data_IF_533509429696
#
_entry.id   IF_533509429696
#
_cell.length_a   1.000
_cell.length_b   1.000
_cell.length_c   1.000
_cell.angle_alpha   90.00
_cell.angle_beta   90.00
_cell.angle_gamma   90.00
#
_symmetry.space_group_name_H-M   'P 1'
#
loop_
_entity.id
_entity.type
_entity.pdbx_description
1 polymer ?
#
# COMPACT_ATOMS: atom_id res chain seq x y z
N UNK A 1 -33.62 4.81 -7.34
CA UNK A 1 -32.70 4.57 -8.48
C UNK A 1 -31.06 5.33 -7.45
N UNK A 2 -30.45 4.61 -6.76
CA UNK A 2 -29.02 4.97 -7.31
C UNK A 2 -27.99 5.84 -7.62
N UNK A 3 -28.00 6.89 -7.86
CA UNK A 3 -27.54 7.91 -8.89
C UNK A 3 -26.19 7.77 -8.38
N UNK A 4 -25.20 7.08 -9.56
CA UNK A 4 -23.99 6.68 -8.87
C UNK A 4 -23.48 8.10 -8.90
N UNK A 5 -22.62 8.07 -8.19
CA UNK A 5 -21.72 8.91 -8.25
C UNK A 5 -20.46 9.49 -8.57
N UNK A 6 -20.40 10.37 -9.24
CA UNK A 6 -19.21 10.69 -10.56
C UNK A 6 -17.69 10.54 -10.20
N UNK A 7 -16.92 10.05 -10.48
CA UNK A 7 -16.11 9.71 -9.68
C UNK A 7 -14.96 10.50 -9.40
N UNK A 8 -15.05 11.69 -10.06
CA UNK A 8 -14.64 13.21 -9.37
C UNK A 8 -14.58 13.69 -8.32
N UNK A 9 -16.38 13.58 -7.96
CA UNK A 9 -16.93 13.73 -6.37
C UNK A 9 -16.90 13.01 -5.76
N UNK A 10 -16.44 11.60 -6.10
CA UNK A 10 -16.36 10.54 -4.69
C UNK A 10 -15.30 10.73 -4.48
N UNK A 11 -14.23 10.73 -5.23
CA UNK A 11 -12.38 11.54 -4.64
C UNK A 11 -12.71 12.59 -4.21
N UNK A 12 -13.22 13.68 -4.27
CA UNK A 12 -13.44 14.57 -3.64
C UNK A 12 -13.97 14.37 -2.04
N UNK A 13 -14.87 13.76 -2.13
CA UNK A 13 -15.24 13.47 -0.89
C UNK A 13 -14.64 12.61 0.10
N UNK A 14 -14.10 11.48 -0.91
CA UNK A 14 -13.07 10.86 -0.10
C UNK A 14 -12.06 11.08 0.48
N UNK A 15 -11.86 12.66 -0.20
CA UNK A 15 -10.42 12.97 0.32
C UNK A 15 -10.93 14.37 1.46
N UNK A 16 -11.58 14.84 1.88
CA UNK A 16 -12.36 15.57 2.51
C UNK A 16 -12.62 15.15 3.83
N UNK A 17 -13.23 14.15 4.01
CA UNK A 17 -13.58 13.23 4.95
C UNK A 17 -12.66 12.91 5.79
N UNK A 18 -11.52 12.18 4.65
CA UNK A 18 -9.85 11.92 5.25
C UNK A 18 -9.57 13.04 6.55
N UNK A 19 -9.20 14.15 5.83
CA UNK A 19 -8.63 15.20 6.55
C UNK A 19 -9.68 15.95 8.08
N UNK A 20 -11.09 15.79 7.46
CA UNK A 20 -11.86 15.96 8.77
C UNK A 20 -11.57 15.04 10.00
N UNK A 21 -11.65 13.47 9.55
CA UNK A 21 -11.50 12.59 10.37
C UNK A 21 -9.73 12.79 11.71
N UNK A 22 -9.10 13.24 10.18
CA UNK A 22 -7.64 13.16 11.00
C UNK A 22 -7.75 14.55 12.14
N UNK A 23 -8.28 16.04 11.81
CA UNK A 23 -8.71 16.72 12.65
C UNK A 23 -9.36 16.22 14.05
N UNK A 24 -10.52 15.32 14.00
CA UNK A 24 -10.93 14.99 15.01
C UNK A 24 -10.62 14.55 15.93
N UNK A 25 -9.60 13.31 15.17
CA UNK A 25 -8.60 12.54 16.46
C UNK A 25 -7.64 13.53 17.00
N UNK A 26 -7.28 14.48 16.16
CA UNK A 26 -6.42 15.74 17.05
C UNK A 26 -6.97 16.15 18.18
N UNK A 27 -8.46 16.40 18.08
CA UNK A 27 -9.10 16.59 19.23
C UNK A 27 -9.10 15.97 20.62
N UNK A 28 -9.16 14.23 20.06
CA UNK A 28 -8.73 13.39 21.50
C UNK A 28 -7.60 13.68 21.84
N UNK A 29 -6.36 14.17 21.55
CA UNK A 29 -5.08 13.97 22.37
C UNK A 29 -5.12 15.69 23.02
N UNK A 30 -6.56 16.42 23.12
CA UNK A 30 -7.00 17.23 24.06
C UNK A 30 -7.04 17.12 25.56
N UNK A 31 -7.15 15.22 25.63
CA UNK A 31 -7.46 15.07 26.62
C UNK A 31 -6.40 14.21 27.28
N UNK A 32 -6.38 14.36 28.23
CA UNK A 32 -5.32 13.88 29.60
C UNK A 32 -5.38 12.46 29.85
N UNK A 33 -6.73 12.06 30.21
CA UNK A 33 -6.92 10.38 30.11
C UNK A 33 -6.87 9.84 28.76
N UNK A 34 -7.21 10.67 27.71
CA UNK A 34 -7.18 9.98 26.33
C UNK A 34 -5.54 9.64 26.03
N UNK A 35 -4.85 10.41 26.13
CA UNK A 35 -3.34 10.68 25.99
C UNK A 35 -2.78 9.15 26.63
N UNK A 36 -2.95 9.44 28.24
CA UNK A 36 -2.94 7.98 28.86
C UNK A 36 -2.86 6.97 28.87
N UNK A 37 -4.50 6.43 28.11
CA UNK A 37 -4.62 5.23 27.85
C UNK A 37 -4.09 5.06 26.17
N UNK A 38 -3.74 5.96 25.23
CA UNK A 38 -3.62 5.91 24.29
C UNK A 38 -1.97 5.03 25.07
N UNK A 39 -0.96 6.27 25.19
CA UNK A 39 0.32 5.76 25.23
C UNK A 39 0.51 4.50 25.96
N UNK A 40 -0.55 3.83 26.74
CA UNK A 40 -0.06 2.40 27.68
C UNK A 40 -0.19 1.69 26.69
N UNK A 41 -1.26 1.99 25.67
CA UNK A 41 -1.83 1.10 24.66
C UNK A 41 -0.64 0.93 23.52
N UNK A 42 -0.01 1.61 23.14
CA UNK A 42 1.06 1.86 22.32
C UNK A 42 2.50 1.26 23.27
N UNK A 43 2.61 1.36 24.00
CA UNK A 43 3.92 1.34 24.77
C UNK A 43 5.08 1.82 24.93
N UNK A 44 4.15 4.05 24.40
CA UNK A 44 5.26 4.76 24.51
C UNK A 44 5.46 5.21 25.69
N UNK A 45 6.54 6.55 25.39
CA UNK A 45 6.13 7.15 26.77
C UNK A 45 5.22 8.17 26.84
N UNK A 46 5.21 9.13 27.88
CA UNK A 46 3.95 10.23 27.99
C UNK A 46 3.73 11.12 27.12
N UNK A 47 2.78 11.26 26.81
CA UNK A 47 2.45 11.73 25.41
C UNK A 47 2.41 13.52 26.08
N UNK A 48 2.80 14.31 25.65
CA UNK A 48 3.51 15.57 25.68
C UNK A 48 1.56 16.86 24.73
N UNK A 49 1.58 16.26 23.30
CA UNK A 49 0.86 16.69 22.54
C UNK A 49 0.91 15.82 21.43
N UNK A 50 -0.38 16.47 20.70
CA UNK A 50 -0.18 15.13 19.25
C UNK A 50 -0.45 16.96 18.17
N UNK A 51 -0.31 16.49 16.72
CA UNK A 51 -0.45 17.72 15.94
C UNK A 51 -0.84 16.54 14.81
N UNK A 52 -1.61 17.30 13.80
CA UNK A 52 -1.88 16.45 12.23
C UNK A 52 -1.19 17.03 10.86
N UNK A 53 -0.15 16.67 10.75
CA UNK A 53 0.09 16.83 9.34
C UNK A 53 -0.44 16.46 7.93
N UNK A 54 0.32 16.06 7.08
CA UNK A 54 -0.16 15.38 5.72
C UNK A 54 -0.85 16.68 4.40
N UNK A 55 -1.89 17.52 4.92
CA UNK A 55 -2.56 18.53 3.50
C UNK A 55 -0.83 18.96 3.17
N UNK A 56 -0.62 19.85 4.00
CA UNK A 56 0.32 20.79 3.61
C UNK A 56 2.13 20.41 4.16
N UNK A 57 2.26 18.96 4.52
CA UNK A 57 3.81 18.76 4.31
C UNK A 57 4.24 18.20 3.30
N UNK A 58 4.51 19.20 2.24
CA UNK A 58 4.89 19.11 1.07
C UNK A 58 6.53 19.03 0.89
N UNK A 59 7.08 19.58 2.12
CA UNK A 59 8.24 19.74 2.03
C UNK A 59 9.45 18.31 2.44
N UNK A 60 8.78 17.37 2.32
CA UNK A 60 9.37 16.19 2.72
C UNK A 60 9.74 15.60 1.69
N UNK A 61 11.61 15.28 1.79
CA UNK A 61 12.30 15.18 0.60
C UNK A 61 12.64 13.68 0.47
N UNK A 62 12.44 13.33 -0.79
CA UNK A 62 12.18 12.04 -1.22
C UNK A 62 13.66 11.57 -1.63
N UNK A 63 13.89 9.90 -1.39
CA UNK A 63 14.92 9.03 -1.95
C UNK A 63 15.41 9.58 -3.07
N UNK A 64 15.06 10.34 -3.86
CA UNK A 64 15.21 11.16 -5.32
C UNK A 64 15.96 12.52 -5.31
N UNK A 65 15.56 13.41 -4.17
CA UNK A 65 15.80 15.02 -3.70
C UNK A 65 14.60 15.66 -4.88
N UNK A 66 13.69 15.05 -4.92
CA UNK A 66 12.53 15.71 -5.24
C UNK A 66 11.38 16.01 -3.92
N UNK A 67 10.18 16.72 -3.73
CA UNK A 67 9.45 16.88 -3.24
C UNK A 67 8.09 15.80 -3.07
N UNK A 68 7.82 14.69 -2.09
CA UNK A 68 7.10 13.92 -1.94
C UNK A 68 6.39 14.05 -0.18
N UNK A 69 5.50 13.46 -0.43
CA UNK A 69 4.48 13.01 0.57
C UNK A 69 4.76 12.45 1.74
N UNK A 70 4.56 12.58 3.20
CA UNK A 70 4.79 11.41 4.21
C UNK A 70 3.84 10.58 4.04
N UNK A 71 3.73 9.65 5.02
CA UNK A 71 2.82 8.72 4.99
C UNK A 71 2.53 8.85 6.53
N UNK A 72 2.99 9.94 7.32
CA UNK A 72 2.43 10.29 8.57
C UNK A 72 1.15 11.30 8.58
N UNK A 73 0.27 10.81 9.21
CA UNK A 73 -0.63 11.28 9.29
C UNK A 73 -1.46 12.27 10.27
N UNK A 74 -0.67 11.72 11.28
CA UNK A 74 -0.44 12.37 12.93
C UNK A 74 1.03 12.14 13.69
N UNK A 75 1.82 13.36 13.73
CA UNK A 75 2.59 13.41 14.83
C UNK A 75 2.58 13.47 16.22
N UNK A 76 2.51 12.63 17.31
CA UNK A 76 2.86 12.74 18.60
C UNK A 76 4.12 12.90 19.41
N UNK A 77 3.99 13.77 20.28
CA UNK A 77 5.34 14.65 20.84
C UNK A 77 5.35 14.03 22.25
N UNK A 78 6.29 13.48 22.59
CA UNK A 78 6.43 13.23 23.92
C UNK A 78 7.04 13.56 25.35
N UNK A 79 6.72 13.74 26.48
CA UNK A 79 7.52 14.49 27.51
C UNK A 79 8.87 14.86 27.30
N UNK A 80 9.60 13.42 26.96
CA UNK A 80 10.73 13.93 26.89
C UNK A 80 11.63 14.14 25.19
N UNK A 81 10.96 14.80 24.24
CA UNK A 81 11.46 15.23 23.62
C UNK A 81 11.25 14.41 22.24
N UNK A 82 11.11 13.35 22.02
CA UNK A 82 11.00 11.85 21.21
C UNK A 82 9.37 12.19 20.68
N UNK A 83 9.63 11.47 19.31
CA UNK A 83 8.20 11.87 18.15
C UNK A 83 7.90 10.54 17.77
N UNK A 84 6.74 10.19 17.59
CA UNK A 84 6.10 9.08 17.09
C UNK A 84 5.27 9.50 16.25
N UNK A 85 5.75 8.87 14.76
CA UNK A 85 4.38 9.03 14.10
C UNK A 85 3.50 7.83 13.59
N UNK A 86 2.41 8.31 13.19
CA UNK A 86 1.00 7.82 12.99
C UNK A 86 0.56 7.70 11.64
N UNK A 87 0.54 6.86 11.17
CA UNK A 87 -0.41 7.15 9.57
C UNK A 87 -2.18 6.68 9.99
N UNK A 88 -2.64 7.74 10.03
CA UNK A 88 -4.20 7.45 9.74
C UNK A 88 -4.75 6.32 8.94
N UNK A 89 -5.76 5.65 9.16
CA UNK A 89 -7.25 5.19 8.48
C UNK A 89 -8.20 5.03 8.48
N UNK A 90 -9.14 5.97 7.61
CA UNK A 90 -10.68 5.73 7.92
C UNK A 90 -11.26 4.72 7.64
N UNK A 91 -11.05 4.05 6.86
CA UNK A 91 -12.08 2.93 5.55
C UNK A 91 -10.60 2.02 6.26
N UNK A 92 -11.95 0.88 6.61
CA UNK A 92 -11.12 -1.01 6.69
C UNK A 92 -10.60 -1.42 5.55
N UNK A 93 -10.60 -0.47 4.43
CA UNK A 93 -10.08 -1.06 2.90
C UNK A 93 -10.24 -0.36 2.16
N UNK A 94 -9.31 -0.04 1.44
CA UNK A 94 -9.21 0.97 0.33
C UNK A 94 -7.88 1.01 -0.86
N UNK A 95 -7.56 2.14 -1.01
CA UNK A 95 -5.85 2.55 -1.76
C UNK A 95 -4.87 3.15 -0.79
N UNK A 96 -4.04 2.06 -0.08
CA UNK A 96 -2.82 2.63 0.83
C UNK A 96 -1.50 3.57 -0.07
N UNK A 97 -1.72 3.17 -1.55
CA UNK A 97 -0.66 3.87 -2.35
C UNK A 97 -0.75 3.36 -3.89
N UNK A 98 -0.48 4.55 -4.10
CA UNK A 98 -0.73 4.96 -5.86
C UNK A 98 0.67 4.76 -6.66
N UNK A 99 1.44 4.16 -7.36
CA UNK A 99 2.87 4.73 -7.70
C UNK A 99 3.14 4.12 -8.96
N UNK A 100 3.89 5.27 -9.80
CA UNK A 100 4.29 4.56 -10.56
C UNK A 100 5.16 3.38 -11.40
N UNK A 101 5.20 2.26 -12.29
CA UNK A 101 5.99 1.24 -11.88
C UNK A 101 7.89 1.57 -11.73
N UNK A 102 8.17 2.73 -12.52
CA UNK A 102 9.81 2.89 -12.43
C UNK A 102 10.14 3.74 -11.10
N UNK A 103 8.85 4.56 -10.73
CA UNK A 103 9.16 5.42 -9.56
C UNK A 103 8.94 4.54 -8.15
N UNK A 104 8.46 3.02 -8.36
CA UNK A 104 8.18 1.96 -7.55
C UNK A 104 9.59 1.39 -7.63
N UNK A 105 10.37 0.62 -8.52
CA UNK A 105 11.40 0.09 -8.88
C UNK A 105 12.80 0.70 -8.12
N UNK A 106 12.33 2.17 -8.42
CA UNK A 106 13.74 2.63 -8.07
C UNK A 106 13.75 3.30 -6.66
N UNK A 107 12.51 3.92 -6.19
CA UNK A 107 12.46 4.23 -4.58
C UNK A 107 12.63 2.82 -4.04
N UNK A 108 11.85 1.73 -4.39
CA UNK A 108 12.49 0.35 -3.33
C UNK A 108 13.46 -0.03 -3.32
N UNK A 109 14.28 0.35 -4.32
CA UNK A 109 15.93 -0.29 -4.28
C UNK A 109 16.78 0.86 -3.23
N UNK A 110 16.32 2.28 -3.57
CA UNK A 110 16.75 3.50 -2.80
C UNK A 110 16.67 2.77 -1.09
N UNK A 111 15.19 2.80 -1.13
CA UNK A 111 14.47 2.33 0.15
C UNK A 111 15.13 1.97 1.62
N UNK A 112 15.74 0.31 0.63
CA UNK A 112 15.97 -0.71 1.30
C UNK A 112 17.40 -0.94 1.22
N UNK A 113 18.23 -0.25 0.21
CA UNK A 113 19.33 -0.76 -0.29
C UNK A 113 19.53 -2.48 -0.96
N UNK A 114 18.18 -2.46 -1.94
CA UNK A 114 18.50 -3.57 -2.27
C UNK A 114 18.04 -3.66 -3.53
N UNK A 115 19.07 -4.33 -4.72
CA UNK A 115 18.64 -4.10 -6.38
C UNK A 115 17.75 -5.10 -6.50
N UNK A 116 16.42 -4.82 -7.00
CA UNK A 116 15.77 -5.64 -7.95
C UNK A 116 16.51 -6.24 -9.23
N UNK A 117 16.23 -8.12 -9.35
CA UNK A 117 16.62 -8.59 -10.57
C UNK A 117 16.42 -7.73 -11.52
N UNK A 118 17.05 -7.72 -12.77
CA UNK A 118 17.00 -7.42 -14.06
C UNK A 118 15.58 -7.85 -14.88
N UNK A 119 15.35 -9.30 -14.53
CA UNK A 119 14.61 -10.21 -15.04
C UNK A 119 13.20 -9.74 -14.35
N UNK A 120 13.38 -9.63 -12.96
CA UNK A 120 12.01 -9.12 -12.05
C UNK A 120 11.67 -7.72 -12.65
N UNK A 121 12.40 -6.62 -12.78
CA UNK A 121 12.08 -5.35 -13.47
C UNK A 121 11.20 -5.52 -14.40
N UNK A 122 11.75 -6.24 -15.67
CA UNK A 122 11.32 -6.66 -17.11
C UNK A 122 9.62 -7.10 -16.46
N UNK A 123 9.85 -8.01 -15.48
CA UNK A 123 8.31 -8.44 -15.30
C UNK A 123 7.66 -7.56 -14.67
N UNK A 124 7.68 -6.54 -13.80
CA UNK A 124 6.95 -6.02 -13.32
C UNK A 124 6.92 -4.92 -14.60
N UNK A 125 7.28 -4.29 -15.23
CA UNK A 125 6.62 -3.76 -16.44
C UNK A 125 6.22 -4.20 -17.41
N UNK A 126 5.80 -5.72 -17.54
CA UNK A 126 5.29 -6.31 -18.48
C UNK A 126 3.68 -6.77 -17.58
N UNK A 127 3.33 -6.64 -16.40
CA UNK A 127 2.58 -6.91 -15.70
C UNK A 127 2.07 -5.37 -15.22
N UNK A 128 2.93 -4.23 -15.22
CA UNK A 128 1.61 -3.25 -14.46
C UNK A 128 1.75 -2.48 -15.76
N UNK A 129 3.12 -1.85 -16.30
CA UNK A 129 3.15 -0.71 -16.81
C UNK A 129 2.73 -0.72 -18.11
N UNK A 130 2.68 -1.77 -19.01
CA UNK A 130 2.81 -1.98 -20.41
C UNK A 130 4.18 -1.86 -21.29
N UNK A 131 4.54 -3.06 -21.71
CA UNK A 131 5.96 -3.07 -22.47
C UNK A 131 5.80 -3.36 -24.24
N UNK A 132 6.34 -2.97 -24.85
CA UNK A 132 6.56 -2.97 -26.22
C UNK A 132 6.97 -4.43 -26.61
N UNK A 133 7.32 -5.39 -25.52
CA UNK A 133 7.17 -7.01 -25.80
C UNK A 133 5.73 -7.62 -25.45
N UNK A 134 4.90 -7.27 -24.49
CA UNK A 134 3.90 -7.40 -24.43
C UNK A 134 2.89 -7.64 -26.09
N UNK A 135 3.12 -6.57 -26.67
CA UNK A 135 2.04 -6.98 -27.91
C UNK A 135 2.27 -8.12 -28.77
N UNK A 136 3.98 -8.54 -28.81
CA UNK A 136 4.95 -9.29 -29.26
C UNK A 136 4.01 -10.93 -29.54
N UNK A 137 4.21 -10.63 -27.42
CA UNK A 137 3.42 -12.09 -27.27
C UNK A 137 2.32 -12.44 -27.11
N UNK A 138 1.37 -11.43 -27.11
CA UNK A 138 0.04 -11.69 -26.75
C UNK A 138 -0.69 -11.80 -28.62
N UNK A 139 0.68 -11.81 -29.34
CA UNK A 139 0.17 -12.65 -30.92
C UNK A 139 0.32 -14.07 -31.11
N UNK A 140 1.14 -14.21 -29.50
CA UNK A 140 1.24 -15.72 -29.30
C UNK A 140 -0.16 -16.12 -28.55
N UNK A 141 -0.53 -17.52 -29.67
CA UNK A 141 -2.15 -17.72 -29.35
C UNK A 141 -1.89 -18.90 -28.21
N UNK A 142 -0.04 -19.13 -27.59
CA UNK A 142 -0.03 -19.69 -26.55
C UNK A 142 -0.09 -18.99 -25.13
N UNK A 143 0.33 -17.87 -25.32
CA UNK A 143 0.02 -16.85 -24.17
C UNK A 143 -1.31 -16.34 -23.88
N UNK A 144 -2.19 -16.88 -24.70
CA UNK A 144 -3.46 -15.81 -24.71
C UNK A 144 -4.75 -17.47 -24.41
N UNK A 145 -3.79 -18.35 -24.59
CA UNK A 145 -4.88 -19.73 -24.03
C UNK A 145 -5.56 -19.86 -22.88
N UNK A 146 -6.81 -20.05 -22.71
CA UNK A 146 -7.44 -19.92 -21.99
C UNK A 146 -8.35 -18.84 -21.54
N UNK A 147 -8.01 -17.66 -21.99
CA UNK A 147 -8.09 -15.95 -22.26
C UNK A 147 -9.42 -15.84 -23.05
N UNK A 148 -10.68 -15.42 -21.93
CA UNK A 148 -11.84 -14.60 -22.94
C UNK A 148 -11.52 -13.50 -24.25
N UNK A 149 -12.15 -13.41 -25.52
CA UNK A 149 -11.67 -12.71 -26.23
C UNK A 149 -11.51 -10.79 -25.52
N UNK A 150 -12.70 -10.52 -24.40
CA UNK A 150 -12.87 -9.26 -23.71
C UNK A 150 -11.16 -9.25 -23.19
N UNK A 151 -10.60 -10.44 -22.32
CA UNK A 151 -9.02 -10.18 -21.69
C UNK A 151 -8.24 -10.21 -22.34
N UNK A 152 -8.21 -10.61 -23.67
CA UNK A 152 -7.02 -10.38 -24.96
C UNK A 152 -7.66 -9.20 -25.15
N UNK A 153 -8.88 -8.38 -25.60
CA UNK A 153 -8.29 -7.14 -26.14
C UNK A 153 -8.21 -6.23 -24.89
N UNK A 154 -8.23 -6.22 -23.80
CA UNK A 154 -8.17 -5.42 -22.38
C UNK A 154 -6.70 -5.71 -22.35
N UNK A 155 -5.90 -6.99 -22.19
CA UNK A 155 -4.31 -6.58 -22.60
C UNK A 155 -3.69 -6.30 -23.38
N UNK A 156 -4.33 -5.93 -24.90
CA UNK A 156 -3.64 -5.27 -25.82
C UNK A 156 -3.78 -3.95 -25.69
N UNK A 157 -5.32 -3.77 -25.39
CA UNK A 157 -5.57 -2.08 -25.01
C UNK A 157 -4.19 -1.37 -24.04
N UNK A 158 -3.84 -2.18 -23.03
CA UNK A 158 -2.86 -1.24 -21.88
C UNK A 158 -1.77 -2.26 -21.88
N UNK A 159 -1.50 -2.92 -23.24
CA UNK A 159 0.25 -3.32 -23.72
C UNK A 159 0.58 -4.09 -22.54
N UNK A 160 -0.23 -5.02 -21.52
CA UNK A 160 0.03 -5.59 -20.43
C UNK A 160 -0.19 -7.15 -20.47
N UNK A 161 0.41 -7.97 -19.68
CA UNK A 161 0.10 -9.43 -19.40
C UNK A 161 -0.35 -9.45 -17.87
N UNK A 162 -1.72 -10.50 -17.76
CA UNK A 162 -2.18 -11.01 -16.38
C UNK A 162 -1.57 -12.16 -16.32
N UNK A 163 -0.99 -12.77 -15.01
CA UNK A 163 -1.16 -13.67 -14.86
C UNK A 163 -0.96 -15.14 -15.46
N UNK A 164 -2.29 -15.78 -15.84
CA UNK A 164 -2.46 -16.75 -16.94
C UNK A 164 -1.73 -16.47 -18.11
N UNK A 165 -1.43 -15.49 -18.38
CA UNK A 165 -0.90 -15.02 -20.14
C UNK A 165 0.81 -14.83 -19.55
N UNK A 166 1.15 -14.56 -18.37
CA UNK A 166 2.23 -14.81 -17.95
C UNK A 166 2.78 -15.90 -17.99
N UNK A 167 2.22 -17.20 -17.03
CA UNK A 167 2.56 -18.66 -17.14
C UNK A 167 2.45 -19.06 -18.45
N UNK A 168 1.23 -19.09 -19.30
CA UNK A 168 1.39 -19.73 -20.51
C UNK A 168 2.54 -19.04 -21.62
N UNK A 169 3.40 -18.05 -20.85
CA UNK A 169 4.34 -17.76 -21.71
C UNK A 169 5.73 -17.85 -21.22
N UNK A 170 5.65 -18.24 -19.87
CA UNK A 170 6.83 -18.70 -19.14
C UNK A 170 6.68 -19.21 -17.67
N UNK A 171 6.54 -20.00 -17.32
CA UNK A 171 6.45 -20.82 -16.01
C UNK A 171 6.97 -20.33 -14.88
N UNK A 172 8.67 -20.51 -15.72
CA UNK A 172 9.83 -20.01 -14.72
C UNK A 172 9.47 -18.41 -14.46
N UNK A 173 9.40 -17.57 -15.13
CA UNK A 173 8.93 -16.21 -15.30
C UNK A 173 7.53 -15.83 -14.30
N UNK A 174 6.51 -16.87 -14.25
CA UNK A 174 5.75 -16.47 -13.49
C UNK A 174 5.89 -16.58 -12.10
N UNK A 175 7.11 -17.97 -12.07
CA UNK A 175 7.44 -18.39 -10.51
C UNK A 175 8.67 -17.18 -9.77
N UNK A 176 9.28 -16.68 -10.93
CA UNK A 176 10.20 -15.30 -10.02
C UNK A 176 9.44 -14.23 -9.71
N UNK A 177 8.36 -13.58 -10.61
CA UNK A 177 7.77 -12.83 -10.26
C UNK A 177 6.91 -13.10 -8.68
N UNK A 178 5.87 -14.22 -8.76
CA UNK A 178 5.46 -14.67 -7.85
C UNK A 178 6.43 -14.66 -6.88
N UNK A 179 7.75 -15.32 -6.29
CA UNK A 179 8.31 -15.27 -5.41
C UNK A 179 9.00 -14.11 -5.25
N UNK A 180 9.02 -13.29 -6.02
CA UNK A 180 10.13 -12.22 -6.00
C UNK A 180 9.34 -11.10 -4.87
N UNK A 181 7.68 -11.25 -5.23
CA UNK A 181 6.95 -10.64 -4.50
C UNK A 181 6.80 -11.45 -2.76
N UNK A 182 7.04 -13.06 -2.53
CA UNK A 182 6.88 -13.25 -1.64
C UNK A 182 8.08 -13.32 -0.81
N UNK A 183 8.94 -12.99 -1.24
CA UNK A 183 10.37 -12.94 -0.51
C UNK A 183 10.63 -11.44 -0.24
N UNK A 184 9.44 -10.58 -0.97
CA UNK A 184 9.85 -9.19 -0.09
C UNK A 184 8.79 -8.32 0.20
N UNK A 185 7.75 -9.18 0.71
CA UNK A 185 6.13 -8.34 1.37
C UNK A 185 6.38 -8.44 2.40
N UNK A 186 7.27 -8.18 3.20
CA UNK A 186 7.57 -7.09 4.37
C UNK A 186 8.27 -6.02 4.16
N UNK A 187 8.99 -5.98 3.34
CA UNK A 187 9.49 -4.35 2.37
C UNK A 187 8.90 -3.98 1.55
N UNK A 188 7.48 -4.43 1.35
CA UNK A 188 6.34 -4.07 0.43
C UNK A 188 5.21 -3.14 1.04
N UNK A 189 5.02 -4.13 2.83
CA UNK A 189 4.45 -3.20 3.87
C UNK A 189 4.88 -2.24 3.60
N UNK A 190 6.30 -2.16 4.77
CA UNK A 190 6.71 -1.15 4.64
C UNK A 190 6.49 -0.12 3.85
N UNK A 191 7.33 -0.59 2.34
CA UNK A 191 6.96 0.62 1.44
C UNK A 191 5.44 1.68 1.65
N UNK A 192 4.55 0.84 1.83
CA UNK A 192 3.45 1.42 1.67
C UNK A 192 2.74 2.10 2.88
N UNK A 193 2.98 1.67 4.03
CA UNK A 193 2.17 2.06 5.29
C UNK A 193 3.00 2.85 6.16
N UNK A 194 4.51 2.48 5.86
CA UNK A 194 5.13 3.94 6.66
C UNK A 194 6.39 4.36 5.91
N UNK A 195 7.27 4.29 5.03
CA UNK A 195 8.27 5.08 4.13
C UNK A 195 7.49 5.80 3.13
N UNK A 196 7.39 5.34 1.70
CA UNK A 196 6.59 5.92 0.92
C UNK A 196 8.02 5.99 0.21
N UNK A 197 8.38 7.53 -0.82
CA UNK A 197 9.73 7.60 -0.79
C UNK A 197 10.60 8.93 0.09
N UNK A 198 9.77 8.52 1.58
CA UNK A 198 10.32 9.76 2.31
C UNK A 198 11.45 8.98 2.61
N UNK A 199 12.70 10.16 2.42
CA UNK A 199 14.21 9.60 2.25
C UNK A 199 14.67 9.56 3.59
N UNK A 200 14.34 10.80 4.96
CA UNK A 200 14.51 10.58 6.53
C UNK A 200 13.52 9.91 7.52
N UNK A 201 14.03 9.08 8.16
CA UNK A 201 12.99 8.18 8.73
C UNK A 201 12.19 8.82 9.92
N UNK A 202 12.63 10.08 10.24
CA UNK A 202 11.63 11.35 10.89
C UNK A 202 10.37 11.35 10.57
N UNK A 203 10.40 11.17 9.09
CA UNK A 203 8.97 11.14 8.46
C UNK A 203 8.67 9.84 7.98
N UNK A 204 8.77 8.79 8.21
CA UNK A 204 8.01 7.93 8.39
C UNK A 204 7.14 7.40 9.87
N UNK A 205 5.82 6.55 8.93
CA UNK A 205 5.24 6.06 10.19
C UNK A 205 5.80 5.01 10.88
N UNK A 206 5.44 4.87 12.33
CA UNK A 206 5.74 3.83 13.50
C UNK A 206 4.89 3.10 13.49
N UNK A 207 3.57 3.77 13.60
CA UNK A 207 2.36 3.09 13.34
C UNK A 207 1.08 3.68 12.11
N UNK A 208 0.37 2.34 12.30
CA UNK A 208 -0.63 2.36 11.17
C UNK A 208 -2.33 2.37 12.27
N UNK A 209 -3.12 3.38 12.57
CA UNK A 209 -4.17 3.64 12.87
C UNK A 209 -5.03 3.63 12.18
N UNK A 210 -6.00 2.27 12.21
CA UNK A 210 -7.41 2.54 11.87
C UNK A 210 -8.52 2.87 13.06
N UNK A 211 -8.83 4.51 12.40
CA UNK A 211 -10.04 5.02 12.52
C UNK A 211 -11.10 5.56 12.64
N UNK A 212 -12.11 5.50 12.50
CA UNK A 212 -13.01 6.24 12.18
C UNK A 212 -13.80 7.29 12.87
N UNK A 213 -13.86 8.62 12.99
CA UNK A 213 -14.93 9.13 14.00
C UNK A 213 -16.01 9.69 13.33
N UNK A 214 -15.92 9.30 11.84
CA UNK A 214 -17.30 10.22 11.02
C UNK A 214 -17.90 9.10 10.35
N UNK A 215 -18.03 7.98 10.92
CA UNK A 215 -19.06 7.12 10.24
C UNK A 215 -19.70 6.02 10.90
N UNK A 216 -20.59 4.97 10.30
CA UNK A 216 -20.91 4.34 10.96
C UNK A 216 -19.86 2.69 11.25
N UNK A 217 -19.41 3.20 10.82
CA UNK A 217 -18.05 1.46 10.97
C UNK A 217 -17.34 2.24 12.18
N UNK A 218 -17.68 1.25 13.45
CA UNK A 218 -16.94 1.31 14.52
C UNK A 218 -15.86 0.40 14.70
N UNK A 219 -14.42 1.00 13.89
CA UNK A 219 -13.26 0.28 14.47
C UNK A 219 -12.04 0.94 15.25
N UNK A 220 -11.71 0.09 16.08
CA UNK A 220 -10.29 1.48 16.43
C UNK A 220 -8.81 0.53 16.64
N UNK A 221 -8.06 -0.19 15.57
CA UNK A 221 -6.97 -0.34 15.71
C UNK A 221 -5.95 -0.11 15.98
N UNK A 222 -5.21 -0.67 16.26
CA UNK A 222 -4.02 0.41 16.01
C UNK A 222 -2.58 -0.73 15.92
N UNK A 223 -1.79 -0.79 14.53
CA UNK A 223 -0.43 -1.69 14.56
C UNK A 223 0.70 -1.18 15.03
N UNK A 224 1.87 -1.73 15.04
CA UNK A 224 3.24 -1.01 14.78
C UNK A 224 3.75 -1.59 13.60
N UNK A 225 4.46 -0.74 12.94
CA UNK A 225 4.98 -1.14 11.29
C UNK A 225 5.94 -2.52 11.48
N UNK A 226 6.39 -2.85 12.95
CA UNK A 226 7.28 -4.06 13.17
C UNK A 226 6.19 -5.21 13.33
N UNK A 227 5.28 -4.63 13.79
CA UNK A 227 4.16 -6.12 14.26
C UNK A 227 3.68 -6.46 12.43
N UNK A 228 3.32 -5.66 11.61
CA UNK A 228 3.02 -5.26 10.35
C UNK A 228 4.09 -6.09 9.57
N UNK A 229 5.52 -5.82 9.13
CA UNK A 229 6.51 -6.46 8.54
C UNK A 229 6.69 -7.88 9.16
N UNK A 230 6.94 -8.39 10.75
CA UNK A 230 6.78 -9.90 10.94
C UNK A 230 5.63 -10.68 10.27
N UNK A 231 4.26 -10.10 10.49
CA UNK A 231 3.36 -10.47 10.23
C UNK A 231 3.33 -11.18 8.71
N UNK A 232 3.48 -10.27 8.11
CA UNK A 232 3.61 -10.01 6.34
C UNK A 232 4.33 -11.06 6.23
N UNK A 233 5.71 -10.89 6.81
CA UNK A 233 7.00 -12.00 6.41
C UNK A 233 6.43 -13.58 7.09
N UNK A 234 5.57 -13.50 8.27
CA UNK A 234 5.36 -14.72 8.12
C UNK A 234 4.34 -15.49 7.23
N UNK A 235 3.62 -14.47 7.04
CA UNK A 235 2.49 -15.06 5.90
C UNK A 235 2.72 -14.79 4.52
N UNK A 236 4.24 -15.01 4.29
CA UNK A 236 4.12 -14.65 2.88
C UNK A 236 3.49 -15.38 1.60
N UNK A 237 3.23 -16.83 2.33
CA UNK A 237 2.50 -17.97 1.64
C UNK A 237 1.22 -17.30 1.11
N UNK A 238 0.66 -16.45 1.81
CA UNK A 238 -0.41 -15.51 1.31
C UNK A 238 -0.75 -14.76 -0.08
N UNK A 239 0.64 -14.69 -0.76
CA UNK A 239 0.87 -14.13 -1.98
C UNK A 239 0.42 -14.83 -2.84
N UNK A 240 -0.28 -14.10 -3.73
CA UNK A 240 -0.73 -15.48 -4.87
C UNK A 240 -1.86 -14.49 -6.11
N UNK A 241 -1.74 -15.19 -7.11
CA UNK A 241 -2.09 -14.56 -8.14
C UNK A 241 -4.28 -14.72 -7.69
N UNK A 242 -4.72 -13.81 -8.15
CA UNK A 242 -6.05 -13.62 -8.15
C UNK A 242 -6.58 -14.59 -8.91
N UNK A 243 -7.53 -15.57 -8.54
CA UNK A 243 -8.26 -16.41 -9.72
C UNK A 243 -8.96 -15.69 -11.17
N UNK A 244 -9.51 -14.36 -10.60
CA UNK A 244 -10.64 -13.57 -10.90
C UNK A 244 -9.84 -13.56 -12.50
N UNK A 245 -11.02 -12.49 -13.64
CA UNK A 245 -10.26 -11.92 -14.49
C UNK A 245 -8.60 -12.55 -14.93
N UNK A 246 -8.56 -13.74 -15.54
CA UNK A 246 -7.43 -14.33 -15.62
C UNK A 246 -5.73 -13.90 -14.56
N UNK A 247 -6.19 -13.56 -13.60
CA UNK A 247 -5.37 -12.78 -12.40
C UNK A 247 -4.43 -11.42 -13.08
N UNK A 248 -5.78 -10.74 -12.78
CA UNK A 248 -5.31 -9.22 -13.13
C UNK A 248 -4.57 -8.38 -11.66
N UNK A 249 -4.74 -8.96 -11.09
CA UNK A 249 -4.64 -8.92 -8.96
C UNK A 249 -3.99 -9.80 -8.49
N UNK A 250 -3.15 -9.25 -8.07
CA UNK A 250 -1.82 -10.02 -7.10
C UNK A 250 -2.27 -10.05 -5.67
N UNK A 251 -2.94 -11.08 -4.81
CA UNK A 251 -3.30 -10.95 -3.67
C UNK A 251 -2.24 -10.62 -2.68
N UNK A 252 -1.96 -10.17 -1.31
CA UNK A 252 -1.47 -9.99 -0.48
C UNK A 252 -1.75 -10.05 0.57
N UNK A 253 -1.07 -10.24 2.26
CA UNK A 253 -0.99 -10.77 3.88
C UNK A 253 -2.22 -9.30 4.09
N UNK A 254 -1.69 -8.13 3.33
CA UNK A 254 -2.25 -6.92 3.74
C UNK A 254 -3.20 -6.07 2.73
N UNK A 255 -3.78 -6.96 1.92
CA UNK A 255 -4.62 -6.67 1.32
C UNK A 255 -4.30 -7.33 -0.37
N UNK A 256 -4.15 -6.44 -1.53
CA UNK A 256 -3.78 -6.49 -2.73
C UNK A 256 -3.07 -5.60 -3.30
N UNK A 257 -2.56 -5.84 -4.87
CA UNK A 257 -1.72 -5.02 -5.50
C UNK A 257 -2.50 -5.19 -6.99
N UNK A 258 -2.82 -4.23 -7.72
CA UNK A 258 -3.76 -3.98 -9.18
C UNK A 258 -2.87 -3.14 -9.90
N UNK A 259 -3.01 -3.55 -11.13
CA UNK A 259 -3.06 -2.35 -12.60
C UNK A 259 -3.98 -1.59 -11.98
N UNK A 260 -2.94 0.19 -12.10
CA UNK A 260 -4.17 1.05 -12.53
C UNK A 260 -4.03 2.51 -13.33
N UNK A 261 -4.28 2.36 -14.31
CA UNK A 261 -3.81 3.65 -15.50
C UNK A 261 -2.02 3.53 -15.54
N UNK A 262 -1.47 2.46 -15.53
CA UNK A 262 0.06 1.99 -16.33
C UNK A 262 0.70 2.23 -14.33
N UNK A 263 0.31 2.25 -13.32
CA UNK A 263 0.63 2.48 -12.09
C UNK A 263 0.36 1.33 -11.21
N UNK A 264 1.31 0.85 -10.51
CA UNK A 264 1.16 -0.12 -9.14
C UNK A 264 0.30 0.64 -8.01
N UNK A 265 -1.43 0.33 -7.67
CA UNK A 265 -2.47 0.51 -7.22
C UNK A 265 -2.23 -0.86 -5.60
N UNK A 266 -1.56 -0.46 -4.40
CA UNK A 266 -1.64 -1.28 -3.54
C UNK A 266 -2.89 -0.57 -3.04
N UNK A 267 -3.65 -1.77 -2.41
CA UNK A 267 -4.73 -1.66 -1.73
C UNK A 267 -4.71 -2.68 0.31
N UNK A 268 -5.32 -1.96 0.81
CA UNK A 268 -5.07 -2.56 2.15
C UNK A 268 -6.64 -2.81 2.60
N UNK A 269 -6.38 -3.98 3.54
CA UNK A 269 -7.66 -4.47 4.43
C UNK A 269 -7.43 -4.90 5.99
N UNK A 270 -8.37 -4.25 6.54
CA UNK A 270 -8.13 -4.04 8.08
C UNK A 270 -8.33 -5.91 9.01
N UNK A 271 -9.81 -6.29 8.01
CA UNK A 271 -9.37 -7.53 8.56
C UNK A 271 -8.46 -8.43 8.13
N UNK A 272 -7.39 -8.29 7.12
CA UNK A 272 -6.54 -9.02 6.79
C UNK A 272 -5.11 -9.02 7.98
N UNK A 273 -5.17 -7.75 8.21
CA UNK A 273 -4.15 -6.96 9.21
C UNK A 273 -4.52 -7.56 10.36
N UNK A 274 -5.44 -7.22 10.70
CA UNK A 274 -6.15 -8.12 11.97
C UNK A 274 -5.68 -9.62 12.35
N UNK A 275 -6.05 -10.51 11.13
CA UNK A 275 -5.85 -11.58 11.22
C UNK A 275 -4.60 -11.76 11.32
N UNK A 276 -3.73 -11.58 10.72
CA UNK A 276 -2.64 -12.02 10.44
C UNK A 276 -1.58 -11.51 11.35
N UNK A 277 -1.40 -9.91 11.58
CA UNK A 277 -0.66 -9.58 12.99
C UNK A 277 -1.44 -10.27 14.29
N UNK A 278 -2.60 -10.33 15.09
CA UNK A 278 -2.93 -11.16 15.67
C UNK A 278 -2.86 -12.72 16.11
N UNK A 279 -2.34 -13.33 14.65
CA UNK A 279 -2.08 -14.85 14.69
C UNK A 279 -0.64 -14.98 14.63
N UNK A 280 0.03 -13.93 14.56
CA UNK A 280 1.71 -13.36 15.02
C UNK A 280 1.94 -13.62 16.04
N UNK A 281 1.58 -13.88 16.97
CA UNK A 281 1.71 -12.77 18.28
C UNK A 281 0.68 -13.57 19.28
#
# INVERSE_FOLDING_TARGET
MLTGRDRASGWQHAKLSGHENEADVEQLFKDEEFRDAFSKRLGIGEIESASVGGLYETDVISVFGDKTKSKTDLTIILKNGKTVNVSIKKSAGGQVYLIGVERFINGFEKQFGKSIPIDVKELLYIYFYGSPKTEELLDNAIVTKGETPALVSYQRRHNRLVWTSLKNWDMSKYDLLLKWFKDNISDIADFCFARGLAKDSKDWAQYVWYINLLGEDDFDEVFSIDDIKKAMAAYSSEVYPSCQNGGSTTQLPFGFVQWHQAKMQFHHSLAKLSEFVNKSF
#
